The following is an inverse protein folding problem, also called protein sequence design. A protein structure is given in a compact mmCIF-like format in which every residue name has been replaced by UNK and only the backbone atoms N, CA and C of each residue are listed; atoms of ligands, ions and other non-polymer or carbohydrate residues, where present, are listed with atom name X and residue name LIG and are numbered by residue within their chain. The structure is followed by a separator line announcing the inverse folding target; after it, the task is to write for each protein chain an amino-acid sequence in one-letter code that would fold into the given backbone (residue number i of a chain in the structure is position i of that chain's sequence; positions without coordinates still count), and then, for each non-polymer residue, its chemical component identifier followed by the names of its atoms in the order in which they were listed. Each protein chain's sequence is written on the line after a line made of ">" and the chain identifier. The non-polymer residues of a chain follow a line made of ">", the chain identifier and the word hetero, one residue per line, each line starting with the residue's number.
data_IF_727513774354
#
_entry.id   IF_727513774354
#
_cell.length_a   1.000
_cell.length_b   1.000
_cell.length_c   1.000
_cell.angle_alpha   90.00
_cell.angle_beta   90.00
_cell.angle_gamma   90.00
#
_symmetry.space_group_name_H-M   'P 1'
#
loop_
_entity.id
_entity.type
_entity.pdbx_description
1 polymer ?
#
# COMPACT_ATOMS: atom_id res chain seq x y z
N UNK A 1 -18.80 7.14 -26.04
CA UNK A 1 -18.01 6.75 -25.62
C UNK A 1 -18.19 4.99 -25.25
N UNK A 2 -18.40 4.40 -25.46
CA UNK A 2 -18.22 2.71 -24.49
C UNK A 2 -17.15 1.93 -24.62
N UNK A 3 -16.39 2.51 -23.28
CA UNK A 3 -14.98 1.65 -23.23
C UNK A 3 -14.95 0.06 -23.61
N UNK A 4 -14.92 -0.64 -23.84
CA UNK A 4 -14.27 -2.06 -24.33
C UNK A 4 -13.24 -2.28 -23.42
N UNK A 5 -12.32 -0.30 -23.01
CA UNK A 5 -10.69 -0.71 -22.64
C UNK A 5 -11.27 -0.37 -21.09
N UNK A 6 -11.97 0.68 -20.77
CA UNK A 6 -12.50 0.63 -19.48
C UNK A 6 -13.76 -0.26 -18.49
N UNK A 7 -14.47 -1.31 -19.57
CA UNK A 7 -15.33 -1.83 -18.51
C UNK A 7 -15.06 -3.01 -19.05
N UNK A 8 -14.74 -3.72 -19.98
CA UNK A 8 -14.92 -5.38 -20.25
C UNK A 8 -13.38 -6.28 -19.61
N UNK A 9 -13.52 -6.89 -18.95
CA UNK A 9 -12.97 -8.09 -18.64
C UNK A 9 -13.70 -8.90 -17.34
N UNK A 10 -13.12 -10.25 -16.71
CA UNK A 10 -13.38 -10.30 -15.76
C UNK A 10 -12.57 -11.03 -14.40
N UNK A 11 -12.83 -11.28 -13.52
CA UNK A 11 -11.39 -11.86 -12.51
C UNK A 11 -10.18 -12.64 -12.95
N UNK A 12 -10.74 -13.58 -13.99
CA UNK A 12 -9.67 -14.17 -14.83
C UNK A 12 -8.61 -13.03 -15.72
N UNK A 13 -9.21 -12.06 -16.34
CA UNK A 13 -8.94 -10.87 -16.69
C UNK A 13 -7.28 -9.92 -16.13
N UNK A 14 -8.27 -10.20 -14.87
CA UNK A 14 -7.77 -8.77 -13.99
C UNK A 14 -5.97 -9.51 -13.35
N UNK A 15 -6.54 -11.09 -12.97
CA UNK A 15 -4.98 -11.82 -12.72
C UNK A 15 -4.47 -12.55 -13.87
N UNK A 16 -4.60 -12.42 -14.61
CA UNK A 16 -3.96 -12.58 -16.15
C UNK A 16 -2.80 -11.15 -16.04
N UNK A 17 -3.71 -9.75 -16.40
CA UNK A 17 -3.04 -8.53 -16.46
C UNK A 17 -2.33 -8.08 -15.00
N UNK A 18 -2.52 -8.97 -13.86
CA UNK A 18 -2.19 -8.25 -12.57
C UNK A 18 -0.35 -7.94 -12.77
N UNK A 19 0.22 -8.71 -13.40
CA UNK A 19 2.09 -8.35 -13.11
C UNK A 19 2.16 -6.87 -13.95
N UNK A 20 1.02 -7.04 -14.63
CA UNK A 20 1.93 -5.61 -15.91
C UNK A 20 0.99 -4.44 -15.69
N UNK A 21 0.30 -4.56 -14.64
CA UNK A 21 -0.67 -3.27 -13.70
C UNK A 21 0.39 -3.02 -12.55
N UNK A 22 0.89 -4.19 -12.26
CA UNK A 22 1.55 -4.10 -10.54
C UNK A 22 3.00 -2.82 -11.30
N UNK A 23 4.04 -3.73 -11.84
CA UNK A 23 5.10 -2.72 -12.94
C UNK A 23 4.46 -1.63 -13.22
N UNK A 24 3.80 -1.70 -13.39
CA UNK A 24 3.22 0.04 -14.21
C UNK A 24 3.06 0.88 -13.29
N UNK A 25 2.32 0.11 -11.86
CA UNK A 25 2.32 1.27 -10.59
C UNK A 25 3.46 1.82 -9.95
N UNK A 26 4.30 0.87 -10.08
CA UNK A 26 5.80 1.06 -9.62
C UNK A 26 6.18 1.92 -10.23
N UNK A 27 6.60 1.82 -11.80
CA UNK A 27 7.60 2.67 -12.48
C UNK A 27 7.28 3.76 -13.20
N UNK A 28 5.72 4.02 -13.39
CA UNK A 28 5.03 4.86 -13.82
C UNK A 28 4.05 5.44 -12.95
N UNK A 29 4.35 5.85 -11.58
CA UNK A 29 2.66 6.22 -11.08
C UNK A 29 2.02 7.25 -11.52
N UNK A 30 2.12 8.59 -12.49
CA UNK A 30 1.86 9.43 -12.96
C UNK A 30 0.69 8.91 -14.76
N UNK A 31 1.29 7.38 -14.70
CA UNK A 31 0.80 7.00 -15.78
C UNK A 31 -0.28 5.57 -15.17
N UNK A 32 -0.39 5.51 -14.18
CA UNK A 32 -0.89 4.28 -13.10
C UNK A 32 -1.98 4.75 -11.82
N UNK A 33 -2.47 3.85 -11.38
CA UNK A 33 -3.61 4.47 -10.34
C UNK A 33 -2.88 3.73 -9.36
N UNK A 34 -2.88 4.60 -7.81
CA UNK A 34 -1.81 4.49 -6.86
C UNK A 34 -2.19 3.18 -6.04
N UNK A 35 -1.04 2.84 -5.22
CA UNK A 35 -1.04 1.72 -4.59
C UNK A 35 -2.20 1.31 -3.74
N UNK A 36 -3.11 2.04 -3.13
CA UNK A 36 -4.17 1.58 -2.35
C UNK A 36 -4.92 1.30 -3.41
N UNK A 37 -4.95 1.79 -5.10
CA UNK A 37 -6.12 2.04 -6.06
C UNK A 37 -5.90 0.43 -6.34
N UNK A 38 -4.74 0.08 -6.87
CA UNK A 38 -4.46 -0.96 -7.36
C UNK A 38 -4.43 -2.33 -6.18
N UNK A 39 -4.00 -2.26 -5.24
CA UNK A 39 -4.02 -3.48 -3.98
C UNK A 39 -5.33 -3.79 -3.55
N UNK A 40 -6.37 -2.03 -3.40
CA UNK A 40 -7.51 -2.63 -2.84
C UNK A 40 -8.51 -3.07 -4.32
N UNK A 41 -8.11 -3.74 -5.35
CA UNK A 41 -8.79 -4.23 -6.17
C UNK A 41 -8.60 -5.74 -6.16
N UNK A 42 -7.86 -6.23 -5.27
CA UNK A 42 -7.23 -7.57 -5.21
C UNK A 42 -8.00 -8.42 -4.56
N UNK A 43 -9.20 -7.87 -3.05
CA UNK A 43 -10.35 -8.61 -2.92
C UNK A 43 -10.90 -8.86 -3.80
N UNK A 44 -11.47 -7.91 -4.87
CA UNK A 44 -12.91 -8.45 -5.75
C UNK A 44 -12.32 -9.28 -6.52
N UNK A 45 -11.24 -9.88 -6.94
CA UNK A 45 -10.90 -11.00 -7.83
C UNK A 45 -10.40 -11.97 -6.79
N UNK A 46 -11.21 -12.25 -5.83
CA UNK A 46 -11.23 -13.04 -5.03
C UNK A 46 -9.69 -13.73 -4.32
N UNK A 47 -8.61 -13.16 -4.71
CA UNK A 47 -7.27 -13.82 -4.60
C UNK A 47 -6.60 -14.45 -3.15
N UNK A 48 -7.04 -14.38 -2.63
CA UNK A 48 -6.98 -15.17 -1.47
C UNK A 48 -7.25 -16.91 -1.45
N UNK A 49 -8.26 -17.03 -2.44
CA UNK A 49 -8.70 -17.98 -3.11
C UNK A 49 -7.51 -18.74 -3.81
N UNK A 50 -7.00 -17.92 -4.82
CA UNK A 50 -5.83 -18.54 -5.64
C UNK A 50 -4.66 -19.54 -5.32
N UNK A 51 -3.67 -20.14 -5.90
CA UNK A 51 -2.97 -20.91 -5.73
C UNK A 51 -1.93 -20.09 -4.31
N UNK A 52 -1.24 -20.95 -3.38
CA UNK A 52 -0.60 -20.38 -2.30
C UNK A 52 0.46 -19.79 -3.02
N UNK A 53 0.88 -19.82 -3.86
CA UNK A 53 2.52 -19.59 -4.91
C UNK A 53 1.79 -18.30 -5.14
N UNK A 54 0.91 -17.97 -5.87
CA UNK A 54 0.45 -16.75 -5.96
C UNK A 54 0.41 -15.93 -5.63
N UNK A 55 -0.18 -16.17 -4.52
CA UNK A 55 -0.59 -15.32 -3.10
C UNK A 55 0.67 -14.96 -2.41
N UNK A 56 1.71 -16.00 -2.36
CA UNK A 56 3.00 -15.76 -1.81
C UNK A 56 3.73 -14.63 -2.74
N UNK A 57 3.72 -14.57 -4.24
CA UNK A 57 4.79 -13.70 -5.28
C UNK A 57 3.92 -12.82 -4.50
N UNK A 58 2.38 -12.46 -4.80
CA UNK A 58 2.12 -10.61 -4.40
C UNK A 58 2.24 -10.57 -3.34
N UNK A 59 2.44 -11.17 -2.26
CA UNK A 59 2.68 -10.43 -0.88
C UNK A 59 4.31 -10.37 -0.92
N UNK A 60 5.49 -11.05 -1.79
CA UNK A 60 6.44 -11.11 -1.71
C UNK A 60 6.98 -9.47 -2.59
N UNK A 61 5.96 -9.39 -3.71
CA UNK A 61 6.06 -7.86 -4.46
C UNK A 61 5.75 -6.68 -3.51
N UNK A 62 4.70 -7.47 -2.89
CA UNK A 62 3.86 -5.71 -1.77
C UNK A 62 5.09 -5.26 -0.62
N UNK A 63 6.16 -6.12 -0.47
CA UNK A 63 7.03 -6.31 0.41
C UNK A 63 7.99 -5.42 -0.02
N UNK A 64 8.80 -5.52 -1.23
CA UNK A 64 9.60 -4.87 -2.09
C UNK A 64 9.23 -3.86 -2.15
N UNK A 65 7.52 -3.63 -2.56
CA UNK A 65 7.07 -2.01 -2.72
C UNK A 65 7.23 -1.22 -1.68
N UNK A 66 7.15 -1.95 -0.38
CA UNK A 66 7.16 -0.83 0.81
C UNK A 66 8.84 -1.01 1.26
N UNK A 67 9.47 -1.46 1.10
CA UNK A 67 10.83 -1.18 1.30
C UNK A 67 11.28 0.07 0.27
N UNK A 68 11.30 -0.02 -0.63
CA UNK A 68 11.13 0.76 -1.74
C UNK A 68 10.70 2.08 -1.63
N UNK A 69 9.55 2.09 -1.36
CA UNK A 69 8.49 3.43 -1.10
C UNK A 69 9.39 4.07 0.24
N UNK A 70 9.62 2.91 1.54
CA UNK A 70 9.67 3.33 2.85
C UNK A 70 11.35 4.42 3.09
N UNK A 71 12.51 3.67 1.65
CA UNK A 71 13.53 4.10 1.54
C UNK A 71 13.28 5.54 0.73
N UNK A 72 12.59 5.73 -0.43
CA UNK A 72 12.30 6.92 -0.87
C UNK A 72 11.88 7.87 -0.36
N UNK A 73 11.12 7.66 1.01
CA UNK A 73 10.19 8.53 1.64
C UNK A 73 11.20 9.12 2.83
N UNK A 74 12.11 8.18 3.30
CA UNK A 74 13.10 8.32 4.10
C UNK A 74 14.34 9.23 3.42
N UNK A 75 14.88 9.09 2.40
CA UNK A 75 15.66 9.88 0.97
C UNK A 75 15.32 11.62 1.19
N UNK A 76 13.82 11.89 0.65
CA UNK A 76 13.08 12.73 0.12
C UNK A 76 13.26 13.74 1.80
N UNK A 77 13.15 13.08 3.05
CA UNK A 77 13.55 14.24 4.40
C UNK A 77 15.40 14.73 4.32
N UNK A 78 15.84 14.47 3.79
CA UNK A 78 16.68 14.95 3.25
C UNK A 78 16.58 15.99 2.39
N UNK A 79 15.88 15.95 1.48
CA UNK A 79 15.89 17.12 0.59
C UNK A 79 14.59 17.88 1.73
N UNK A 80 14.25 17.93 2.27
CA UNK A 80 13.32 19.21 3.41
C UNK A 80 12.05 18.51 3.63
N UNK A 81 11.60 17.25 2.84
CA UNK A 81 9.82 17.73 2.70
C UNK A 81 9.61 15.64 2.92
N UNK A 82 8.99 15.37 3.02
CA UNK A 82 8.62 13.45 3.55
C UNK A 82 7.13 12.89 2.84
N UNK A 83 7.72 12.36 2.25
CA UNK A 83 6.41 11.32 1.08
C UNK A 83 5.58 10.61 1.90
N UNK A 84 4.71 10.18 1.11
CA UNK A 84 3.88 9.23 1.61
C UNK A 84 3.39 8.19 0.90
N UNK A 85 4.67 7.31 0.67
CA UNK A 85 4.37 6.68 -0.54
C UNK A 85 4.41 5.18 0.46
N UNK A 86 5.12 4.60 1.58
CA UNK A 86 5.34 4.03 2.51
C UNK A 86 3.59 4.09 3.23
N UNK A 87 3.20 5.19 3.43
CA UNK A 87 2.05 5.11 3.81
C UNK A 87 0.80 4.17 2.83
N UNK A 88 0.68 5.05 1.43
CA UNK A 88 -0.22 4.26 0.52
C UNK A 88 0.42 2.96 0.15
N UNK A 89 1.47 2.49 0.05
CA UNK A 89 1.62 1.26 -0.02
C UNK A 89 1.09 -0.04 1.58
N UNK A 90 1.04 0.86 2.56
CA UNK A 90 0.55 -0.03 3.94
C UNK A 90 -1.15 0.27 3.47
N UNK A 91 -1.87 1.28 2.98
CA UNK A 91 -3.20 1.62 2.97
C UNK A 91 -3.12 0.38 1.75
N UNK A 92 -2.85 0.68 0.52
CA UNK A 92 -2.94 -0.89 -0.70
C UNK A 92 -2.73 -2.30 -0.06
N UNK A 93 -1.93 -2.09 1.00
CA UNK A 93 -1.71 -3.89 1.22
C UNK A 93 -2.55 -4.21 2.49
N UNK A 94 -3.63 -3.08 3.43
CA UNK A 94 -4.42 -3.23 4.20
C UNK A 94 -5.57 -3.71 3.43
N UNK A 95 -6.28 -2.58 1.78
CA UNK A 95 -7.50 -2.94 1.64
C UNK A 95 -7.08 -3.93 0.97
N UNK A 96 -6.01 -4.80 0.25
CA UNK A 96 -5.81 -6.17 -0.16
C UNK A 96 -6.49 -6.94 0.84
N UNK A 97 -6.91 -6.92 2.20
CA UNK A 97 -6.96 -8.13 3.39
C UNK A 97 -5.52 -8.63 3.31
N UNK A 98 -4.18 -7.90 3.68
CA UNK A 98 -3.22 -8.28 4.27
C UNK A 98 -2.84 -7.73 5.34
N UNK A 99 -2.25 -8.71 6.33
CA UNK A 99 -2.28 -8.38 7.69
C UNK A 99 -0.93 -7.50 7.90
N UNK A 100 -0.84 -6.61 8.74
CA UNK A 100 -0.11 -5.14 8.32
C UNK A 100 1.10 -5.38 9.44
N UNK A 101 1.37 -6.27 10.19
CA UNK A 101 2.10 -6.64 11.46
C UNK A 101 3.14 -6.36 10.81
N UNK A 102 3.88 -7.00 10.15
CA UNK A 102 5.40 -6.92 9.59
C UNK A 102 6.18 -5.30 9.33
N UNK A 103 5.17 -5.37 8.42
CA UNK A 103 5.34 -3.68 7.80
C UNK A 103 5.52 -2.27 8.95
N UNK A 104 4.58 -2.87 9.93
CA UNK A 104 4.26 -1.84 11.15
C UNK A 104 5.53 -2.08 12.41
N UNK A 105 6.42 -3.48 12.23
CA UNK A 105 7.01 -3.54 12.84
C UNK A 105 8.36 -3.18 12.37
N UNK A 106 8.53 -3.12 11.04
CA UNK A 106 9.52 -2.31 10.43
C UNK A 106 9.76 -0.95 10.30
N UNK A 107 8.71 0.24 10.70
CA UNK A 107 8.58 1.03 10.75
C UNK A 107 8.94 1.45 12.22
N UNK A 108 8.99 1.11 13.31
CA UNK A 108 9.70 0.89 14.74
C UNK A 108 11.31 0.90 14.17
N UNK A 109 12.03 0.49 13.20
CA UNK A 109 13.48 0.24 13.31
C UNK A 109 13.87 1.70 13.20
N UNK A 110 14.94 2.18 13.48
CA UNK A 110 15.43 3.83 13.89
C UNK A 110 15.77 4.36 12.47
N UNK A 111 16.12 3.55 11.44
CA UNK A 111 16.25 4.02 10.31
C UNK A 111 14.63 4.99 9.71
N UNK A 112 13.59 4.27 9.78
CA UNK A 112 12.43 4.58 9.64
C UNK A 112 11.69 5.53 10.41
N UNK A 113 12.54 6.35 11.50
CA UNK A 113 12.12 6.96 12.42
C UNK A 113 11.18 8.21 11.64
N UNK A 114 12.23 9.06 10.82
CA UNK A 114 11.50 10.27 10.51
C UNK A 114 10.11 10.05 9.65
N UNK A 115 10.22 9.20 8.83
CA UNK A 115 8.82 8.67 8.24
C UNK A 115 7.73 8.80 9.45
N UNK A 116 8.01 7.82 9.62
CA UNK A 116 6.70 7.38 11.42
C UNK A 116 6.51 8.32 12.08
N UNK A 117 7.69 9.73 12.50
CA UNK A 117 7.19 10.85 12.98
C UNK A 117 6.30 11.74 11.99
N UNK A 118 6.85 11.86 10.78
CA UNK A 118 5.61 12.20 10.47
C UNK A 118 4.31 11.73 10.03
N UNK A 119 4.26 10.44 9.40
CA UNK A 119 3.12 9.58 9.76
C UNK A 119 2.06 10.06 11.26
N UNK A 120 3.08 10.39 12.81
CA UNK A 120 2.59 10.29 13.66
C UNK A 120 1.79 11.72 13.60
N UNK A 121 2.45 12.72 13.10
CA UNK A 121 2.12 14.01 12.59
C UNK A 121 0.76 14.27 12.37
N UNK A 122 0.71 13.66 11.11
CA UNK A 122 -0.56 13.27 9.87
C UNK A 122 -1.95 12.87 10.38
N UNK A 123 -1.94 11.81 11.34
CA UNK A 123 -2.44 11.49 11.65
C UNK A 123 -3.58 11.74 12.88
N UNK A 124 -4.62 11.64 13.04
CA UNK A 124 -5.69 10.97 11.90
C UNK A 124 -6.20 12.30 10.10
N UNK A 125 -5.98 12.92 10.47
CA UNK A 125 -6.74 14.01 9.59
C UNK A 125 -5.99 14.01 8.02
N UNK A 126 -4.75 13.85 8.19
CA UNK A 126 -3.37 13.80 6.94
C UNK A 126 -3.25 12.79 7.01
N UNK A 127 -4.19 11.81 6.53
CA UNK A 127 -3.75 10.60 6.51
C UNK A 127 -4.46 10.06 4.79
N UNK A 128 -4.02 9.26 3.90
CA UNK A 128 -4.99 8.85 2.69
C UNK A 128 -6.19 8.21 2.79
N UNK A 129 -7.40 9.54 2.31
CA UNK A 129 -8.74 9.04 2.23
C UNK A 129 -8.82 7.61 2.34
N UNK A 130 -8.15 6.66 1.55
CA UNK A 130 -8.65 5.27 0.98
C UNK A 130 -8.44 4.28 2.33
N UNK A 131 -7.90 5.09 3.84
CA UNK A 131 -7.94 4.00 4.78
C UNK A 131 -9.39 3.85 5.51
N UNK A 132 -10.59 5.21 4.72
CA UNK A 132 -12.09 4.55 5.02
C UNK A 132 -12.20 2.87 4.82
N UNK A 133 -11.75 2.71 3.88
CA UNK A 133 -12.42 1.35 2.75
C UNK A 133 -11.11 0.36 3.85
N UNK A 134 -10.59 0.24 4.19
CA UNK A 134 -9.98 -0.95 5.25
C UNK A 134 -9.61 -0.43 6.88
N UNK A 135 -10.86 -0.15 6.98
CA UNK A 135 -10.86 -0.32 9.22
C UNK A 135 -10.20 -1.23 9.75
N UNK A 136 -9.70 -2.15 9.17
CA UNK A 136 -9.22 -3.06 10.56
C UNK A 136 -7.85 -2.72 10.44
N UNK A 137 -7.42 -2.20 8.93
CA UNK A 137 -5.79 -1.80 8.66
C UNK A 137 -5.65 -1.10 9.32
N UNK A 138 -6.58 0.48 9.64
CA UNK A 138 -6.47 1.34 10.20
C UNK A 138 -6.27 1.17 11.81
N UNK A 139 -7.15 0.40 12.38
CA UNK A 139 -7.03 0.31 13.61
C UNK A 139 -5.66 -0.58 14.08
N UNK A 140 -5.31 -1.28 13.07
CA UNK A 140 -3.54 -1.83 13.19
C UNK A 140 -2.82 -0.67 13.67
N UNK A 141 -2.81 0.28 12.28
CA UNK A 141 -1.55 1.48 12.02
C UNK A 141 -1.84 2.43 13.18
N UNK A 142 -2.88 2.71 13.96
CA UNK A 142 -3.58 3.40 15.02
C UNK A 142 -2.42 3.01 16.34
N UNK A 143 -2.61 1.63 16.62
CA UNK A 143 -1.89 1.17 17.89
C UNK A 143 -0.58 1.46 17.79
N UNK A 144 0.15 1.66 16.89
CA UNK A 144 1.25 1.94 16.81
C UNK A 144 1.72 3.52 16.40
N UNK A 145 0.59 3.95 15.88
CA UNK A 145 0.90 5.66 15.72
C UNK A 145 0.29 6.40 16.75
N UNK A 146 -0.38 5.81 17.49
CA UNK A 146 -0.91 6.46 18.82
C UNK A 146 -0.21 6.29 20.20
N UNK A 147 1.01 4.95 19.84
CA UNK A 147 2.02 5.14 21.34
C UNK A 147 3.02 6.31 21.22
N UNK A 148 2.82 7.24 22.06
CA UNK A 148 3.44 8.21 22.25
C UNK A 148 2.69 9.53 22.51
N UNK A 149 1.28 9.66 22.58
CA UNK A 149 0.80 10.58 22.97
C UNK A 149 0.18 10.23 24.94
N UNK A 150 1.25 10.76 25.20
CA UNK A 150 0.81 10.82 27.04
C UNK A 150 1.27 12.21 27.15
#
# INVERSE_FOLDING_TARGET
>A
MSGAFLTIGDEQDFRYLLPRILDISVSDPGNSNDPEIVLGKLPLAHWRSWAPTEQSVIEVFVDAWFEWALASDVAEVEEGWVGTDAESVLCGAARAKMPLHHWLLRLLEPDAAPVLTDMKHRFPTEMSGFWEFAPAGLVELSTILAQGRA
#
